data_IF_669903323533
#
_entry.id   IF_669903323533
#
_cell.length_a   1.000
_cell.length_b   1.000
_cell.length_c   1.000
_cell.angle_alpha   90.00
_cell.angle_beta   90.00
_cell.angle_gamma   90.00
#
_symmetry.space_group_name_H-M   'P 1'
#
loop_
_entity.id
_entity.type
_entity.pdbx_description
1 polymer ?
#
# COMPACT_ATOMS: atom_id res chain seq x y z
N UNK A 1 28.70 17.08 4.29
CA UNK A 1 29.39 16.66 2.78
C UNK A 1 29.30 15.06 3.02
N UNK A 2 28.61 14.50 1.89
CA UNK A 2 28.51 13.35 2.19
C UNK A 2 29.41 12.48 1.12
N UNK A 3 30.52 11.62 1.66
CA UNK A 3 31.81 11.05 0.63
C UNK A 3 30.92 11.22 -0.70
N UNK A 4 31.95 11.25 -1.63
CA UNK A 4 31.41 10.91 -3.15
C UNK A 4 31.17 9.67 -3.31
N UNK A 5 31.85 8.57 -2.60
CA UNK A 5 31.84 7.25 -3.03
C UNK A 5 30.07 6.64 -2.81
N UNK A 6 29.61 7.21 -1.48
CA UNK A 6 28.66 6.80 -0.55
C UNK A 6 27.92 7.77 -1.12
N UNK A 7 27.82 8.81 -1.73
CA UNK A 7 26.75 9.15 -2.95
C UNK A 7 26.75 8.07 -4.24
N UNK A 8 27.44 7.53 -4.91
CA UNK A 8 27.94 6.67 -6.16
C UNK A 8 27.05 5.58 -5.81
N UNK A 9 27.07 5.11 -4.29
CA UNK A 9 26.17 4.20 -4.15
C UNK A 9 24.95 3.97 -3.87
N UNK A 10 24.95 5.32 -3.10
CA UNK A 10 22.90 5.84 -3.02
C UNK A 10 22.35 5.66 -4.04
N UNK A 11 22.79 6.33 -5.67
CA UNK A 11 22.58 6.34 -6.86
C UNK A 11 22.58 4.99 -7.31
N UNK A 12 23.01 3.84 -7.01
CA UNK A 12 23.18 2.73 -8.00
C UNK A 12 22.09 1.71 -6.90
N UNK A 13 21.90 2.12 -6.29
CA UNK A 13 20.47 1.76 -5.37
C UNK A 13 19.34 1.82 -5.78
N UNK A 14 19.40 3.44 -5.77
CA UNK A 14 18.00 4.09 -6.39
C UNK A 14 17.85 3.41 -8.10
N UNK A 15 19.00 3.71 -8.78
CA UNK A 15 18.51 3.14 -10.05
C UNK A 15 17.97 1.46 -10.41
N UNK A 16 18.33 0.92 -9.34
CA UNK A 16 18.29 -0.80 -9.02
C UNK A 16 16.80 -0.70 -8.71
N UNK A 17 16.35 0.03 -7.84
CA UNK A 17 14.91 0.25 -6.91
C UNK A 17 13.77 0.67 -8.13
N UNK A 18 14.03 1.92 -8.94
CA UNK A 18 13.23 2.07 -10.30
C UNK A 18 13.65 1.43 -11.40
N UNK A 19 14.18 0.45 -11.35
CA UNK A 19 14.00 -0.98 -12.35
C UNK A 19 13.48 -2.03 -12.23
N UNK A 20 11.99 -2.25 -13.26
CA UNK A 20 11.14 -3.47 -13.20
C UNK A 20 11.91 -4.41 -13.40
N UNK A 21 11.35 -5.24 -12.61
CA UNK A 21 11.66 -6.84 -12.51
C UNK A 21 11.66 -7.74 -14.17
N UNK A 22 10.49 -6.98 -14.88
CA UNK A 22 10.68 -6.93 -16.23
C UNK A 22 11.30 -6.69 -17.29
N UNK A 23 12.47 -5.86 -16.78
CA UNK A 23 13.47 -5.32 -17.34
C UNK A 23 14.86 -6.09 -17.09
N UNK A 24 15.05 -6.69 -16.01
CA UNK A 24 15.87 -7.23 -15.87
C UNK A 24 16.14 -8.74 -15.77
N UNK A 25 16.95 -9.86 -16.29
CA UNK A 25 17.19 -10.93 -16.60
C UNK A 25 16.62 -11.90 -15.43
N UNK A 26 15.81 -13.04 -15.31
CA UNK A 26 15.13 -13.99 -14.38
C UNK A 26 16.07 -14.24 -13.41
N UNK A 27 17.25 -14.23 -13.79
CA UNK A 27 18.55 -14.76 -12.89
C UNK A 27 19.35 -13.63 -11.65
N UNK A 28 18.77 -12.50 -12.28
CA UNK A 28 18.91 -11.67 -11.10
C UNK A 28 18.12 -11.74 -9.98
N UNK A 29 16.76 -12.25 -10.11
CA UNK A 29 15.92 -12.40 -8.70
C UNK A 29 16.99 -12.85 -7.61
N UNK A 30 17.51 -14.22 -7.58
CA UNK A 30 18.39 -14.84 -6.07
C UNK A 30 19.78 -14.06 -5.92
N UNK A 31 19.89 -13.15 -7.04
CA UNK A 31 21.69 -12.53 -7.17
C UNK A 31 21.20 -11.48 -6.52
N UNK A 32 20.43 -10.81 -6.56
CA UNK A 32 19.76 -9.09 -5.90
C UNK A 32 20.20 -9.19 -4.38
N UNK A 33 19.97 -10.05 -3.50
CA UNK A 33 20.21 -9.64 -1.88
C UNK A 33 21.80 -9.59 -1.56
N UNK A 34 22.68 -10.72 -2.02
CA UNK A 34 23.59 -10.71 -2.17
C UNK A 34 24.94 -9.34 -2.86
N UNK A 35 24.19 -8.89 -4.22
CA UNK A 35 24.61 -7.89 -4.76
C UNK A 35 24.38 -6.66 -4.15
N UNK A 36 23.18 -6.26 -3.61
CA UNK A 36 22.87 -4.92 -2.67
C UNK A 36 23.85 -5.25 -1.38
N UNK A 37 24.08 -6.55 -0.79
CA UNK A 37 25.00 -6.66 0.15
C UNK A 37 26.40 -6.26 0.12
N UNK A 38 26.45 -6.16 -0.98
CA UNK A 38 28.30 -5.82 -1.84
C UNK A 38 28.24 -4.87 -2.16
N UNK A 39 27.25 -4.15 -2.46
CA UNK A 39 27.13 -2.39 -2.54
C UNK A 39 27.63 -1.90 -1.94
N UNK A 40 26.76 -2.59 -0.31
CA UNK A 40 26.53 -1.21 0.82
C UNK A 40 28.13 -1.74 1.70
N UNK A 41 28.47 -2.88 1.52
CA UNK A 41 29.80 -2.95 1.78
C UNK A 41 31.48 -2.69 1.09
N UNK A 42 30.76 -2.12 0.01
CA UNK A 42 32.08 -1.59 -0.66
C UNK A 42 32.59 -0.57 -0.12
N UNK A 43 33.92 -0.52 -0.27
CA UNK A 43 34.96 0.93 0.51
C UNK A 43 35.79 1.63 -0.51
N UNK A 44 35.54 0.96 -1.70
CA UNK A 44 37.04 1.45 -3.45
C UNK A 44 36.11 1.65 -4.44
N UNK A 45 36.41 2.85 -5.05
CA UNK A 45 35.48 3.03 -6.38
C UNK A 45 35.36 1.65 -7.15
N UNK A 46 36.52 1.33 -7.45
CA UNK A 46 36.89 -0.06 -8.27
C UNK A 46 35.88 -0.99 -8.19
N UNK A 47 35.43 -1.70 -7.03
CA UNK A 47 34.80 -2.43 -6.52
C UNK A 47 33.26 -1.94 -7.20
N UNK A 48 33.08 -1.02 -6.28
CA UNK A 48 31.45 -0.13 -6.95
C UNK A 48 31.48 -0.26 -8.74
N UNK A 49 32.31 0.08 -9.06
CA UNK A 49 32.70 -0.43 -10.45
C UNK A 49 32.47 -1.33 -10.83
N UNK A 50 33.02 -2.78 -10.39
CA UNK A 50 32.31 -3.89 -10.44
C UNK A 50 31.31 -4.17 -10.56
N UNK A 51 30.15 -3.99 -9.31
CA UNK A 51 29.11 -4.28 -9.29
C UNK A 51 28.06 -2.96 -10.34
N UNK A 52 28.36 -1.94 -10.53
CA UNK A 52 28.01 -1.14 -11.95
C UNK A 52 27.62 -2.12 -12.84
N UNK A 53 28.93 -2.92 -13.46
CA UNK A 53 29.00 -3.72 -14.45
C UNK A 53 28.17 -4.96 -14.31
N UNK A 54 28.17 -5.56 -13.28
CA UNK A 54 27.18 -6.66 -12.85
C UNK A 54 25.72 -6.26 -13.10
N UNK A 55 25.35 -5.07 -12.88
CA UNK A 55 23.94 -4.59 -13.07
C UNK A 55 23.41 -4.47 -14.43
N UNK A 56 24.71 -3.71 -15.00
CA UNK A 56 24.30 -3.78 -16.53
C UNK A 56 24.49 -5.13 -17.56
N UNK A 57 25.07 -6.04 -16.95
CA UNK A 57 24.78 -7.27 -17.35
C UNK A 57 23.58 -7.95 -17.31
N UNK A 58 23.00 -7.64 -16.04
CA UNK A 58 21.70 -8.48 -15.71
C UNK A 58 20.57 -7.59 -16.54
N UNK A 59 20.52 -6.49 -16.46
CA UNK A 59 19.80 -5.61 -17.50
C UNK A 59 19.18 -5.81 -19.02
N UNK A 60 18.40 -6.28 -19.06
CA UNK A 60 17.57 -6.65 -20.97
C UNK A 60 18.27 -5.66 -21.90
N UNK A 61 18.77 -6.01 -23.10
CA UNK A 61 19.13 -5.22 -23.92
C UNK A 61 17.88 -4.18 -24.66
N UNK A 62 16.52 -4.90 -24.21
CA UNK A 62 15.29 -4.38 -25.24
C UNK A 62 15.01 -3.31 -24.20
N UNK A 63 15.33 -3.18 -22.94
CA UNK A 63 15.47 -1.93 -21.84
C UNK A 63 16.12 -1.01 -22.27
N UNK A 64 17.57 -0.76 -23.03
CA UNK A 64 18.16 0.33 -23.10
C UNK A 64 18.04 0.60 -24.54
N UNK A 65 18.68 1.82 -24.73
CA UNK A 65 18.17 2.56 -26.02
C UNK A 65 19.42 1.64 -27.09
N UNK A 66 18.50 1.55 -28.55
CA UNK A 66 19.84 0.75 -29.21
C UNK A 66 20.37 1.38 -29.75
N UNK A 67 21.05 2.79 -29.19
CA UNK A 67 22.29 3.16 -29.56
C UNK A 67 23.55 3.04 -28.73
N UNK A 68 22.79 2.38 -27.40
CA UNK A 68 23.76 1.88 -26.70
C UNK A 68 24.23 0.50 -26.71
N UNK A 69 23.69 -0.07 -27.41
CA UNK A 69 25.11 -1.25 -27.85
C UNK A 69 26.12 -0.98 -28.74
N UNK A 70 25.89 0.79 -29.06
CA UNK A 70 27.28 0.28 -30.01
C UNK A 70 28.37 1.30 -29.04
N UNK A 71 27.72 2.27 -28.04
CA UNK A 71 28.01 3.23 -26.86
C UNK A 71 28.87 1.91 -25.32
N UNK A 72 28.10 0.72 -25.57
CA UNK A 72 28.56 0.15 -24.68
C UNK A 72 29.99 -0.71 -24.03
N UNK A 73 30.45 -0.87 -25.20
CA UNK A 73 32.27 -1.23 -24.95
C UNK A 73 32.88 -0.69 -24.66
N UNK A 74 33.16 0.55 -25.13
CA UNK A 74 33.46 1.80 -24.61
C UNK A 74 33.33 2.54 -23.28
N UNK A 75 31.69 2.36 -22.84
CA UNK A 75 31.63 2.81 -21.58
C UNK A 75 32.29 1.64 -20.04
N UNK A 76 32.20 0.11 -20.59
CA UNK A 76 32.46 -0.91 -20.17
C UNK A 76 34.26 -0.44 -19.73
N UNK A 77 34.91 -0.37 -20.82
CA UNK A 77 36.34 0.55 -20.70
C UNK A 77 36.31 1.38 -19.40
N UNK A 78 35.77 2.78 -19.84
CA UNK A 78 35.45 3.85 -18.48
C UNK A 78 35.24 3.52 -17.39
N UNK A 79 34.34 2.48 -16.90
CA UNK A 79 33.86 1.85 -15.83
C UNK A 79 35.14 1.36 -15.25
N UNK A 80 36.20 0.57 -16.13
CA UNK A 80 37.00 -0.39 -15.71
C UNK A 80 38.49 0.91 -15.20
N UNK A 81 38.24 1.72 -15.56
CA UNK A 81 39.17 2.68 -15.70
C UNK A 81 39.17 3.97 -14.55
N UNK A 82 37.70 3.70 -14.07
CA UNK A 82 36.95 4.79 -13.02
C UNK A 82 37.81 4.50 -11.35
N UNK A 83 38.64 5.45 -10.74
CA UNK A 83 39.64 5.25 -9.79
C UNK A 83 38.07 6.20 -8.86
N UNK A 84 37.80 7.31 -9.02
CA UNK A 84 37.56 7.96 -8.24
C UNK A 84 35.75 7.78 -7.76
N UNK A 85 35.11 7.89 -6.93
CA UNK A 85 33.70 8.16 -6.65
C UNK A 85 32.58 9.17 -7.68
N UNK A 86 33.17 10.24 -7.74
CA UNK A 86 32.57 11.02 -8.65
C UNK A 86 32.61 10.60 -10.29
N UNK A 87 33.47 9.73 -10.36
CA UNK A 87 33.55 9.15 -12.48
C UNK A 87 32.79 8.24 -12.19
N UNK A 88 32.39 6.99 -11.11
CA UNK A 88 31.51 6.66 -10.91
C UNK A 88 30.05 7.12 -11.14
N UNK A 89 29.65 7.80 -10.39
CA UNK A 89 28.56 8.68 -10.51
C UNK A 89 28.39 9.11 -11.83
N UNK A 90 29.22 9.57 -12.39
CA UNK A 90 29.03 10.16 -14.04
C UNK A 90 28.30 9.21 -14.50
N UNK A 91 28.90 7.59 -14.39
CA UNK A 91 28.65 6.36 -15.15
C UNK A 91 27.82 6.52 -15.12
N UNK A 92 26.92 6.10 -13.69
CA UNK A 92 25.73 5.64 -13.25
C UNK A 92 24.63 6.46 -13.96
N UNK A 93 24.71 7.73 -13.90
CA UNK A 93 23.67 8.86 -14.48
C UNK A 93 24.11 8.40 -16.44
N UNK A 94 24.76 8.15 -17.02
CA UNK A 94 25.15 7.99 -18.34
C UNK A 94 24.26 6.57 -18.65
N UNK A 95 24.47 5.38 -17.39
CA UNK A 95 23.24 4.45 -18.05
C UNK A 95 22.13 4.81 -17.51
N UNK A 96 22.04 6.12 -16.45
CA UNK A 96 20.45 6.36 -16.22
C UNK A 96 19.66 6.98 -17.69
N UNK A 97 20.62 7.88 -18.47
CA UNK A 97 20.24 8.26 -19.57
C UNK A 97 19.80 7.26 -20.79
N UNK A 98 20.26 6.24 -20.69
CA UNK A 98 20.51 5.35 -21.78
C UNK A 98 19.00 4.10 -21.49
N UNK A 99 18.61 4.07 -20.05
CA UNK A 99 17.59 3.68 -19.86
C UNK A 99 16.41 3.94 -20.11
N UNK A 100 15.20 3.53 -21.23
CA UNK A 100 14.18 3.91 -21.64
C UNK A 100 12.80 3.94 -20.96
N UNK A 101 13.27 4.45 -19.87
CA UNK A 101 12.33 5.33 -18.83
C UNK A 101 10.91 5.30 -19.01
N UNK A 102 10.42 6.01 -20.34
CA UNK A 102 9.50 6.37 -20.87
C UNK A 102 9.02 5.46 -21.46
N UNK A 103 9.50 4.05 -22.00
CA UNK A 103 8.96 2.86 -21.72
C UNK A 103 8.22 2.13 -21.12
N UNK A 104 9.32 2.54 -19.74
CA UNK A 104 8.91 1.37 -18.80
C UNK A 104 8.15 2.28 -18.03
N UNK A 105 7.85 3.37 -18.03
CA UNK A 105 6.68 3.85 -17.00
C UNK A 105 5.24 3.72 -17.58
N UNK A 106 4.89 3.37 -19.01
CA UNK A 106 3.36 2.81 -19.73
C UNK A 106 3.44 1.10 -18.84
N UNK A 107 3.79 0.41 -18.75
CA UNK A 107 3.67 -0.51 -18.23
C UNK A 107 3.74 -1.22 -16.96
N UNK A 108 3.79 0.22 -16.12
CA UNK A 108 3.38 0.33 -14.78
C UNK A 108 2.06 0.39 -13.87
N UNK A 109 1.03 0.12 -14.38
CA UNK A 109 0.21 0.15 -14.33
C UNK A 109 -0.40 -1.68 -13.83
N UNK A 110 0.22 -2.58 -14.50
CA UNK A 110 0.17 -4.04 -13.99
C UNK A 110 1.34 -4.76 -13.53
N UNK A 111 2.23 -3.87 -12.89
CA UNK A 111 3.32 -4.94 -12.15
C UNK A 111 3.38 -5.28 -10.87
N UNK A 112 3.30 -5.97 -10.16
CA UNK A 112 3.18 -6.16 -8.80
C UNK A 112 4.67 -5.66 -8.53
N UNK A 113 4.04 -4.51 -7.33
CA UNK A 113 5.44 -3.82 -6.66
C UNK A 113 6.48 -4.81 -6.39
N UNK A 114 7.29 -4.22 -6.71
CA UNK A 114 9.35 -4.79 -6.29
C UNK A 114 8.91 -4.62 -4.53
N UNK A 115 9.40 -5.79 -4.09
CA UNK A 115 10.10 -5.73 -2.63
C UNK A 115 11.33 -4.81 -2.69
N UNK A 116 11.13 -3.35 -2.17
CA UNK A 116 11.72 -2.81 -1.99
C UNK A 116 13.35 -3.50 -1.12
N UNK A 117 14.26 -3.23 -1.34
CA UNK A 117 15.19 -3.55 -0.23
C UNK A 117 14.90 -3.96 1.13
N UNK A 118 15.26 -4.19 1.77
CA UNK A 118 14.88 -3.79 3.62
C UNK A 118 15.47 -2.39 3.80
N UNK A 119 14.85 -1.88 3.46
CA UNK A 119 14.80 -0.62 3.46
C UNK A 119 15.49 0.07 4.69
N UNK A 120 16.51 -0.27 5.43
CA UNK A 120 16.63 -0.29 7.05
C UNK A 120 15.81 -1.13 7.62
N UNK A 121 15.56 -2.33 7.40
CA UNK A 121 14.73 -3.00 8.59
C UNK A 121 14.54 -2.54 10.00
N UNK A 122 13.55 -1.39 10.21
CA UNK A 122 13.66 -0.60 11.32
C UNK A 122 14.22 -1.31 12.27
N UNK A 123 15.23 -2.01 12.15
CA UNK A 123 16.04 -2.99 13.81
C UNK A 123 15.49 -2.06 14.83
N UNK A 124 14.73 -2.48 15.72
CA UNK A 124 14.54 -1.16 16.68
C UNK A 124 15.24 -1.00 17.93
N UNK A 125 16.21 -0.30 17.14
CA UNK A 125 17.07 0.88 17.92
C UNK A 125 17.56 2.20 17.10
N UNK A 126 17.07 2.20 15.68
CA UNK A 126 16.99 3.65 15.05
C UNK A 126 16.68 4.59 15.41
N UNK A 127 16.69 6.33 15.38
CA UNK A 127 16.16 6.95 15.55
C UNK A 127 15.01 7.19 14.80
N UNK A 128 13.86 7.98 15.13
CA UNK A 128 12.70 7.32 14.41
C UNK A 128 12.44 8.85 13.10
N UNK A 129 12.73 8.27 11.59
CA UNK A 129 13.43 9.58 10.79
C UNK A 129 12.51 10.95 10.83
N UNK A 130 13.39 12.10 11.03
CA UNK A 130 13.22 13.21 11.27
C UNK A 130 11.97 13.68 10.31
N UNK A 131 11.34 14.40 10.89
CA UNK A 131 10.02 15.12 10.00
C UNK A 131 8.58 14.18 10.08
N UNK A 132 8.62 13.39 11.24
CA UNK A 132 7.09 12.24 11.30
C UNK A 132 6.36 12.96 11.86
N UNK A 133 5.29 13.01 11.97
CA UNK A 133 4.15 13.85 13.29
C UNK A 133 4.36 12.89 14.57
N UNK A 134 4.23 13.13 15.87
CA UNK A 134 4.39 12.66 17.08
C UNK A 134 3.66 11.54 17.03
N UNK A 135 2.37 11.99 16.36
CA UNK A 135 1.13 10.76 16.50
C UNK A 135 1.38 9.59 15.47
N UNK A 136 2.50 9.62 14.54
CA UNK A 136 2.62 8.25 13.63
C UNK A 136 3.46 8.11 14.56
N UNK A 137 4.29 8.58 15.24
CA UNK A 137 5.70 7.85 16.20
C UNK A 137 5.22 6.80 17.03
N UNK A 138 3.20 7.33 17.67
CA UNK A 138 2.79 6.07 18.29
C UNK A 138 2.22 4.87 17.58
N UNK A 139 2.06 5.26 16.65
CA UNK A 139 1.56 4.09 15.57
C UNK A 139 2.65 3.18 15.48
N UNK A 140 3.89 3.38 15.22
CA UNK A 140 5.12 2.89 14.99
C UNK A 140 5.28 1.77 16.20
N UNK A 141 5.34 2.55 17.09
CA UNK A 141 5.12 1.93 19.13
C UNK A 141 4.01 0.84 19.11
N UNK A 142 3.33 0.92 18.66
CA UNK A 142 1.83 0.27 18.68
C UNK A 142 1.84 -1.29 17.43
N UNK A 143 2.87 -0.87 16.46
CA UNK A 143 3.15 -1.92 15.34
C UNK A 143 4.15 -2.79 15.63
N UNK A 144 5.45 -2.02 16.65
CA UNK A 144 6.22 -2.75 17.56
C UNK A 144 5.87 -3.29 18.32
N UNK A 145 4.79 -3.40 19.05
CA UNK A 145 4.17 -4.02 20.27
C UNK A 145 3.48 -4.92 19.73
N UNK A 146 3.12 -5.29 18.31
CA UNK A 146 2.05 -6.84 17.99
C UNK A 146 3.28 -7.23 17.55
N UNK A 147 4.11 -7.20 17.99
CA UNK A 147 5.46 -7.65 16.87
C UNK A 147 5.40 -7.27 15.32
N UNK A 148 5.30 -6.53 14.90
CA UNK A 148 5.55 -6.06 13.14
C UNK A 148 6.72 -5.01 13.06
N UNK A 149 7.65 -5.84 12.56
CA UNK A 149 9.09 -5.21 12.67
C UNK A 149 9.49 -4.84 11.36
N UNK A 150 8.78 -5.24 10.20
CA UNK A 150 8.19 -4.91 8.94
C UNK A 150 7.52 -4.22 8.23
N UNK A 151 7.42 -3.08 7.49
CA UNK A 151 6.12 -2.27 7.34
C UNK A 151 6.59 -0.74 6.91
N UNK A 152 6.54 -0.31 5.73
CA UNK A 152 6.14 0.67 4.74
C UNK A 152 6.17 1.79 5.02
N UNK A 153 7.20 3.00 5.35
CA UNK A 153 7.15 4.27 5.96
C UNK A 153 5.57 5.01 5.69
N UNK A 154 4.98 4.65 4.45
CA UNK A 154 3.93 5.31 4.55
C UNK A 154 2.72 4.69 5.26
N UNK A 155 3.02 3.46 5.76
CA UNK A 155 1.71 2.94 6.32
C UNK A 155 1.71 3.55 7.50
N UNK A 156 2.47 4.02 8.49
CA UNK A 156 1.97 5.10 9.50
C UNK A 156 1.27 6.16 9.60
N UNK A 157 1.47 6.50 8.06
CA UNK A 157 0.64 7.47 7.71
C UNK A 157 -0.40 7.52 7.62
N UNK A 158 -1.22 6.60 6.86
CA UNK A 158 -2.04 5.97 6.34
C UNK A 158 -3.01 5.78 6.99
N UNK A 159 -2.37 4.48 8.04
CA UNK A 159 -3.18 4.89 9.52
C UNK A 159 -3.59 5.84 10.29
N UNK A 160 -2.44 6.82 10.14
CA UNK A 160 -2.73 7.90 11.09
C UNK A 160 -3.66 8.47 10.34
N UNK A 161 -4.10 8.96 9.27
CA UNK A 161 -4.80 9.65 7.83
C UNK A 161 -6.24 8.80 8.60
N UNK A 162 -6.16 7.29 8.47
CA UNK A 162 -7.66 6.76 8.88
C UNK A 162 -8.48 6.78 9.82
N UNK A 163 -7.13 6.55 11.00
CA UNK A 163 -7.64 6.78 12.74
C UNK A 163 -8.12 8.55 12.87
N UNK A 164 -7.36 9.51 11.80
CA UNK A 164 -7.70 10.50 12.04
C UNK A 164 -9.01 11.12 11.57
N UNK A 165 -9.57 10.28 10.17
CA UNK A 165 -10.76 10.91 9.70
C UNK A 165 -11.57 9.89 10.06
N UNK A 166 -11.72 8.17 10.81
CA UNK A 166 -12.02 7.68 11.84
C UNK A 166 -13.07 8.31 12.91
N UNK A 167 -11.96 9.06 13.79
CA UNK A 167 -12.17 10.12 14.57
C UNK A 167 -12.99 11.47 14.94
N UNK A 168 -12.61 12.13 13.37
CA UNK A 168 -13.55 13.10 13.09
C UNK A 168 -15.16 12.81 12.82
N UNK A 169 -15.21 12.00 11.61
CA UNK A 169 -16.49 11.90 11.55
C UNK A 169 -17.71 10.79 12.92
N UNK A 170 -16.24 10.03 13.75
CA UNK A 170 -17.38 9.93 14.58
C UNK A 170 -17.97 10.47 15.79
N UNK A 171 -16.62 12.22 16.21
CA UNK A 171 -17.38 13.25 16.65
C UNK A 171 -18.81 13.64 15.75
N UNK A 172 -18.38 13.64 14.72
CA UNK A 172 -19.64 14.69 14.06
C UNK A 172 -20.54 13.76 14.17
N UNK A 173 -20.60 12.47 13.71
CA UNK A 173 -21.78 11.56 14.50
C UNK A 173 -22.85 12.05 15.83
N UNK A 174 -21.76 11.91 16.66
CA UNK A 174 -22.02 12.20 18.51
C UNK A 174 -22.89 13.49 18.16
N UNK A 175 -22.18 14.61 17.51
CA UNK A 175 -22.11 15.98 17.87
C UNK A 175 -24.23 15.77 17.21
N UNK A 176 -24.31 15.05 16.34
CA UNK A 176 -25.78 14.88 15.98
C UNK A 176 -26.57 14.04 16.83
N UNK A 177 -26.04 13.52 17.32
CA UNK A 177 -26.79 12.47 18.67
C UNK A 177 -27.29 13.44 19.70
N UNK A 178 -26.15 14.18 20.21
CA UNK A 178 -26.11 14.81 21.30
C UNK A 178 -27.00 16.54 20.85
N UNK A 179 -27.34 16.62 19.75
CA UNK A 179 -28.15 17.47 19.39
C UNK A 179 -29.35 16.71 19.33
N UNK A 180 -29.46 16.01 18.71
CA UNK A 180 -31.19 15.26 18.87
C UNK A 180 -31.74 14.76 20.26
N UNK A 181 -30.19 14.62 21.06
CA UNK A 181 -30.98 14.55 22.67
C UNK A 181 -31.42 15.61 23.22
N UNK A 182 -31.33 16.69 23.28
CA UNK A 182 -31.04 18.38 23.56
C UNK A 182 -33.06 18.65 22.91
N UNK A 183 -32.90 18.26 21.83
CA UNK A 183 -34.29 18.56 21.26
C UNK A 183 -35.25 17.79 22.16
N UNK A 184 -35.15 16.24 22.23
CA UNK A 184 -36.40 15.82 23.11
C UNK A 184 -36.30 15.60 24.39
N UNK A 185 -34.90 16.51 24.87
CA UNK A 185 -35.14 17.17 26.51
C UNK A 185 -35.52 18.38 26.15
N UNK A 186 -36.04 19.19 25.39
CA UNK A 186 -36.52 20.71 25.64
C UNK A 186 -38.25 20.36 25.16
N UNK A 187 -38.59 19.34 24.76
CA UNK A 187 -40.00 18.49 24.81
C UNK A 187 -40.24 18.78 23.22
N UNK A 188 -39.57 19.76 22.10
CA UNK A 188 -40.53 19.72 20.97
C UNK A 188 -40.35 17.98 20.61
N UNK A 189 -42.03 18.18 20.16
CA UNK A 189 -42.59 16.94 19.55
C UNK A 189 -41.37 16.50 17.96
N UNK A 190 -40.60 15.75 18.18
CA UNK A 190 -40.38 14.35 17.03
C UNK A 190 -41.20 14.26 16.06
N UNK A 191 -41.15 14.64 14.80
CA UNK A 191 -42.52 13.72 13.64
C UNK A 191 -42.70 12.61 14.54
N UNK A 192 -42.81 11.91 14.69
CA UNK A 192 -43.52 10.60 14.86
C UNK A 192 -44.54 10.56 15.76
N UNK A 193 -44.92 11.53 16.57
CA UNK A 193 -45.70 12.30 17.93
C UNK A 193 -47.23 12.94 17.37
N UNK A 194 -47.08 13.30 15.93
CA UNK A 194 -48.01 14.17 15.70
C UNK A 194 -49.32 13.88 15.56
N UNK A 195 -49.88 12.82 16.34
CA UNK A 195 -51.31 12.43 16.18
C UNK A 195 -51.79 12.22 17.40
N UNK A 196 -51.19 12.92 18.41
CA UNK A 196 -51.78 13.19 19.49
C UNK A 196 -51.34 13.90 20.85
N UNK A 197 -52.20 15.26 21.12
CA UNK A 197 -52.73 15.89 22.08
C UNK A 197 -52.67 17.70 21.38
N UNK A 198 -53.70 17.97 21.77
CA UNK A 198 -54.54 19.02 21.91
C UNK A 198 -53.08 20.40 22.47
N UNK A 199 -54.10 21.72 21.65
CA UNK A 199 -52.88 23.14 21.57
C UNK A 199 -52.87 23.56 23.05
N UNK A 200 -51.61 23.82 23.48
CA UNK A 200 -51.59 25.18 24.41
C UNK A 200 -50.21 25.89 23.85
N UNK A 201 -50.98 26.96 23.57
CA UNK A 201 -49.87 28.46 23.10
C UNK A 201 -49.14 28.24 24.71
N UNK A 202 -47.85 28.24 23.88
CA UNK A 202 -46.67 29.10 25.27
C UNK A 202 -46.15 30.10 24.71
N UNK A 203 -45.70 31.54 25.44
CA UNK A 203 -45.28 32.03 25.19
C UNK A 203 -44.03 32.20 23.90
N UNK A 204 -43.69 33.23 22.98
CA UNK A 204 -42.27 33.06 22.39
C UNK A 204 -41.47 33.77 23.57
N UNK A 205 -40.62 32.87 24.38
CA UNK A 205 -39.40 33.17 24.38
C UNK A 205 -38.09 33.11 24.40
N UNK A 206 -37.89 33.88 23.25
CA UNK A 206 -36.80 34.02 22.25
C UNK A 206 -35.42 33.59 22.55
N UNK A 207 -35.43 32.78 23.63
CA UNK A 207 -33.79 32.06 23.88
C UNK A 207 -33.94 30.70 22.52
N UNK A 208 -33.00 30.42 21.45
CA UNK A 208 -33.57 29.41 20.93
C UNK A 208 -32.39 28.39 21.27
N UNK A 209 -32.67 27.27 21.45
CA UNK A 209 -31.45 26.37 22.64
C UNK A 209 -30.56 26.38 22.12
N UNK A 210 -29.37 26.54 23.34
CA UNK A 210 -27.94 27.04 22.25
C UNK A 210 -27.47 25.13 21.96
N UNK A 211 -27.42 25.01 20.81
CA UNK A 211 -27.78 23.47 20.09
C UNK A 211 -26.28 23.39 20.27
N UNK A 212 -24.98 24.52 20.76
CA UNK A 212 -23.63 23.96 20.94
C UNK A 212 -23.33 23.88 22.37
N UNK A 213 -23.86 22.41 23.07
CA UNK A 213 -23.62 22.30 24.14
C UNK A 213 -22.88 21.19 24.29
N UNK A 214 -22.14 20.61 25.23
CA UNK A 214 -21.07 19.73 25.66
C UNK A 214 -21.52 18.15 24.74
N UNK A 215 -20.56 17.94 24.13
CA UNK A 215 -20.48 16.15 23.52
C UNK A 215 -19.98 15.39 24.93
N UNK A 216 -21.53 14.44 25.14
CA UNK A 216 -21.71 13.19 26.54
C UNK A 216 -20.59 11.93 26.00
N UNK A 217 -20.18 11.08 26.76
CA UNK A 217 -19.52 9.91 26.38
C UNK A 217 -20.91 8.97 26.25
N UNK A 218 -22.32 9.19 26.47
CA UNK A 218 -23.12 8.08 25.76
C UNK A 218 -23.03 8.43 24.49
N UNK A 219 -23.20 9.84 23.78
CA UNK A 219 -23.05 10.48 22.40
C UNK A 219 -22.72 9.75 21.31
N UNK A 220 -20.96 9.45 21.87
CA UNK A 220 -19.76 9.08 21.31
C UNK A 220 -19.70 7.63 21.71
N UNK A 221 -20.69 6.35 22.38
CA UNK A 221 -21.00 5.27 22.62
C UNK A 221 -21.93 5.22 21.15
N UNK A 222 -22.77 5.73 21.28
CA UNK A 222 -24.06 5.48 20.23
C UNK A 222 -23.58 5.38 18.91
N UNK A 223 -22.34 6.73 18.85
CA UNK A 223 -22.08 6.36 17.96
C UNK A 223 -21.19 5.91 16.75
N UNK A 224 -20.34 5.28 18.11
CA UNK A 224 -19.33 3.96 17.47
C UNK A 224 -19.95 2.58 17.74
N UNK A 225 -21.22 2.40 17.97
CA UNK A 225 -22.14 1.07 18.30
C UNK A 225 -22.61 1.25 16.74
N UNK A 226 -23.39 2.43 15.97
CA UNK A 226 -23.99 1.99 15.25
C UNK A 226 -22.73 2.21 13.79
N UNK A 227 -21.98 3.03 14.14
CA UNK A 227 -20.65 2.54 13.43
C UNK A 227 -19.96 1.44 12.81
N UNK A 228 -19.72 0.69 14.33
CA UNK A 228 -19.10 -0.55 14.28
C UNK A 228 -19.97 -1.88 12.96
N UNK A 229 -21.46 -1.62 13.63
CA UNK A 229 -22.41 -2.21 12.84
C UNK A 229 -22.33 -2.45 11.35
N UNK A 230 -21.91 -1.49 10.69
CA UNK A 230 -21.62 -0.95 9.39
C UNK A 230 -20.20 -1.02 8.26
N UNK A 231 -19.19 -0.61 9.58
CA UNK A 231 -17.69 -0.75 9.03
C UNK A 231 -16.91 -1.26 9.52
N UNK A 232 -17.38 -2.37 10.51
CA UNK A 232 -16.65 -3.72 10.78
C UNK A 232 -17.76 -5.14 10.34
N UNK A 233 -17.42 -5.51 9.83
CA UNK A 233 -18.53 -7.02 9.63
C UNK A 233 -17.28 -7.83 10.75
N UNK A 234 -18.70 -8.44 11.60
CA UNK A 234 -17.76 -9.55 12.17
C UNK A 234 -17.87 -10.92 11.60
N UNK A 235 -16.88 -11.75 11.74
CA UNK A 235 -17.10 -13.03 10.77
C UNK A 235 -18.47 -13.60 11.38
N UNK A 236 -19.26 -14.41 10.28
CA UNK A 236 -20.66 -15.23 10.41
C UNK A 236 -20.11 -16.16 11.57
N UNK A 237 -21.10 -16.38 12.45
CA UNK A 237 -21.37 -17.09 13.32
C UNK A 237 -21.20 -19.01 13.17
N UNK A 238 -20.57 -19.45 13.48
CA UNK A 238 -20.28 -20.85 13.34
C UNK A 238 -21.89 -22.01 13.06
N UNK A 239 -22.93 -21.24 13.68
CA UNK A 239 -23.97 -21.72 13.69
C UNK A 239 -24.89 -21.77 12.35
N UNK A 240 -24.66 -20.24 11.64
CA UNK A 240 -24.81 -19.38 10.34
C UNK A 240 -24.20 -20.45 9.29
N UNK A 241 -22.67 -20.45 9.05
CA UNK A 241 -21.87 -21.57 8.47
C UNK A 241 -22.30 -22.90 8.58
N UNK A 242 -22.90 -23.38 9.99
CA UNK A 242 -22.91 -24.88 9.32
C UNK A 242 -24.51 -25.11 8.98
N UNK A 243 -25.56 -24.25 8.85
CA UNK A 243 -26.72 -24.26 8.44
C UNK A 243 -25.92 -24.16 6.88
N UNK A 244 -25.81 -23.25 6.22
CA UNK A 244 -25.57 -22.71 5.34
C UNK A 244 -24.90 -23.64 4.64
N UNK A 245 -24.03 -24.48 5.27
CA UNK A 245 -23.06 -25.93 4.94
C UNK A 245 -24.15 -26.62 4.82
N UNK A 246 -25.11 -27.11 5.57
CA UNK A 246 -26.11 -28.05 5.66
C UNK A 246 -27.04 -28.10 4.79
N UNK A 247 -27.34 -26.63 4.19
CA UNK A 247 -28.31 -26.45 2.95
C UNK A 247 -27.46 -26.62 1.84
N UNK A 248 -26.29 -26.29 1.32
CA UNK A 248 -25.31 -26.46 0.35
C UNK A 248 -25.17 -28.19 0.10
N UNK A 249 -25.04 -28.47 1.25
CA UNK A 249 -24.46 -30.32 1.17
C UNK A 249 -25.92 -31.20 1.09
N UNK A 250 -27.15 -30.51 0.83
CA UNK A 250 -28.40 -31.37 0.56
C UNK A 250 -27.97 -31.63 -0.73
N UNK A 251 -27.39 -30.67 -1.96
CA UNK A 251 -27.24 -31.04 -3.47
C UNK A 251 -26.20 -32.45 -3.34
N UNK A 252 -26.91 -33.41 -3.57
CA UNK A 252 -25.79 -34.38 -4.09
C UNK A 252 -24.52 -34.38 -5.53
N UNK A 253 -23.52 -34.82 -5.16
CA UNK A 253 -22.65 -34.47 -6.03
C UNK A 253 -23.26 -34.61 -7.85
N UNK A 254 -22.62 -34.40 -8.24
CA UNK A 254 -23.14 -34.51 -9.86
C UNK A 254 -22.70 -35.42 -10.25
N UNK A 255 -23.30 -36.42 -11.37
CA UNK A 255 -22.89 -37.76 -11.69
C UNK A 255 -21.59 -37.24 -12.34
N UNK A 256 -20.16 -37.91 -12.36
CA UNK A 256 -18.87 -37.79 -13.24
C UNK A 256 -19.01 -38.94 -14.07
N UNK A 257 -19.92 -38.80 -15.12
CA UNK A 257 -19.52 -40.22 -16.43
C UNK A 257 -17.98 -40.44 -16.34
N UNK A 258 -18.15 -41.83 -16.87
CA UNK A 258 -17.00 -42.65 -17.11
C UNK A 258 -15.90 -41.89 -18.46
N UNK A 259 -15.58 -40.57 -18.40
CA UNK A 259 -14.95 -40.47 -19.19
C UNK A 259 -13.34 -40.02 -18.85
N UNK A 260 -12.44 -39.86 -19.54
CA UNK A 260 -10.94 -40.13 -19.68
C UNK A 260 -10.50 -39.19 -18.61
N UNK A 261 -9.77 -39.26 -17.78
CA UNK A 261 -9.29 -38.72 -16.46
C UNK A 261 -8.98 -37.49 -17.40
N UNK A 262 -9.28 -35.68 -16.89
CA UNK A 262 -9.44 -34.87 -17.29
C UNK A 262 -10.36 -33.53 -16.42
N UNK A 263 -9.78 -32.65 -16.80
CA UNK A 263 -10.49 -31.61 -16.06
C UNK A 263 -11.87 -31.06 -17.03
N UNK A 264 -13.04 -31.00 -16.50
CA UNK A 264 -13.92 -30.82 -17.36
C UNK A 264 -14.54 -29.36 -17.16
N UNK A 265 -14.54 -28.63 -18.29
CA UNK A 265 -14.81 -27.19 -18.55
C UNK A 265 -16.21 -26.72 -18.21
N UNK A 266 -16.56 -25.92 -17.87
CA UNK A 266 -18.36 -25.10 -17.52
C UNK A 266 -18.78 -25.03 -18.81
N UNK A 267 -19.84 -25.56 -19.05
CA UNK A 267 -20.47 -25.30 -20.29
C UNK A 267 -20.13 -24.56 -21.25
N UNK A 268 -20.36 -24.08 -22.94
CA UNK A 268 -19.09 -23.14 -23.13
C UNK A 268 -20.17 -22.00 -23.36
N UNK A 269 -21.24 -21.39 -22.95
CA UNK A 269 -21.58 -20.43 -22.40
C UNK A 269 -21.46 -19.61 -21.43
N UNK A 270 -20.31 -20.07 -20.46
CA UNK A 270 -19.90 -19.51 -19.33
C UNK A 270 -18.59 -19.51 -19.39
N UNK A 271 -18.11 -19.41 -20.69
CA UNK A 271 -16.33 -19.38 -21.40
C UNK A 271 -16.99 -17.71 -21.73
N UNK A 272 -16.31 -17.12 -21.33
CA UNK A 272 -16.11 -15.37 -21.82
C UNK A 272 -14.98 -15.79 -22.39
N UNK A 273 -15.58 -16.36 -24.18
CA UNK A 273 -14.88 -16.43 -24.82
C UNK A 273 -13.22 -15.73 -25.18
N UNK A 274 -12.51 -16.13 -24.97
CA UNK A 274 -10.85 -15.77 -25.87
C UNK A 274 -11.49 -16.15 -27.45
N UNK A 275 -12.49 -15.15 -27.97
CA UNK A 275 -12.54 -15.45 -29.55
C UNK A 275 -11.16 -14.85 -29.94
N UNK A 276 -10.14 -15.41 -30.27
CA UNK A 276 -8.64 -15.30 -31.40
C UNK A 276 -9.28 -15.93 -32.51
N UNK A 277 -10.22 -15.58 -33.28
CA UNK A 277 -9.85 -15.84 -34.95
C UNK A 277 -8.48 -15.86 -35.59
N UNK A 278 -8.33 -17.16 -35.66
CA UNK A 278 -7.12 -17.18 -36.82
C UNK A 278 -7.57 -17.79 -37.89
N UNK A 279 -7.45 -17.13 -39.14
CA UNK A 279 -7.75 -17.88 -39.97
C UNK A 279 -6.75 -18.84 -40.65
#
# INVERSE_FOLDING_TARGET
>A
MTPPIEAAKARLTELEVRLPWTSVKKSWGPRREQWVSQVLAIVTSEALGAQLLSLEAAIKSETLEPTWQEAREGWKGRVGAAHSGEAVERLIIELERAVQWKLLQLNRAGTVARPLPPATACDGGGPPPEGVPRAALRIMLLLRAMGVRSYSPAVALQLYEVAHAYGAELLHDASHYARARRLHASGLPTAQSADAAGARKRPLESGAPELDGPIETADVALAARMRAARAFVPPPTREVLAQHAAECNLQPLPFLGARPSGLRPPPTDDERGGDESAG
#
